data_IF_572547959714
#
_entry.id   IF_572547959714
#
_cell.length_a   1.000
_cell.length_b   1.000
_cell.length_c   1.000
_cell.angle_alpha   90.00
_cell.angle_beta   90.00
_cell.angle_gamma   90.00
#
_symmetry.space_group_name_H-M   'P 1'
#
loop_
_entity.id
_entity.type
_entity.pdbx_description
1 polymer ?
#
# COMPACT_ATOMS: atom_id res chain seq x y z
N UNK A 1 -16.04 49.33 -43.08
CA UNK A 1 -16.01 48.57 -41.85
C UNK A 1 -16.42 47.64 -40.75
N UNK A 2 -17.20 46.92 -41.46
CA UNK A 2 -17.50 45.49 -40.95
C UNK A 2 -16.16 44.38 -40.90
N UNK A 3 -14.97 44.61 -41.91
CA UNK A 3 -14.13 43.88 -41.89
C UNK A 3 -13.15 43.92 -40.95
N UNK A 4 -12.82 44.56 -40.24
CA UNK A 4 -11.99 45.62 -38.82
C UNK A 4 -12.64 44.63 -37.74
N UNK A 5 -13.87 44.88 -37.53
CA UNK A 5 -14.63 44.04 -36.23
C UNK A 5 -14.62 42.54 -36.60
N UNK A 6 -14.94 42.11 -37.44
CA UNK A 6 -14.47 40.68 -37.92
C UNK A 6 -13.40 40.44 -37.38
N UNK A 7 -12.38 41.18 -37.59
CA UNK A 7 -11.16 41.10 -37.52
C UNK A 7 -10.80 40.41 -36.41
N UNK A 8 -11.15 41.62 -35.44
CA UNK A 8 -11.24 42.16 -33.80
C UNK A 8 -11.90 40.33 -33.34
N UNK A 9 -12.75 40.83 -33.62
CA UNK A 9 -13.54 39.59 -32.91
C UNK A 9 -12.82 38.14 -32.96
N UNK A 10 -12.37 37.41 -34.23
CA UNK A 10 -11.61 36.54 -34.68
C UNK A 10 -10.24 36.30 -34.06
N UNK A 11 -9.28 37.86 -34.07
CA UNK A 11 -8.15 37.89 -33.04
C UNK A 11 -8.50 37.70 -31.33
N UNK A 12 -9.84 38.06 -30.81
CA UNK A 12 -10.17 37.70 -29.52
C UNK A 12 -10.28 36.15 -29.11
N UNK A 13 -10.88 35.59 -29.96
CA UNK A 13 -11.61 34.29 -29.97
C UNK A 13 -9.87 33.30 -30.17
N UNK A 14 -8.99 33.90 -30.58
CA UNK A 14 -7.71 33.40 -30.74
C UNK A 14 -6.88 33.57 -29.20
N UNK A 15 -6.96 34.36 -28.73
CA UNK A 15 -6.42 35.24 -27.59
C UNK A 15 -7.03 34.09 -26.41
N UNK A 16 -8.50 34.34 -25.98
CA UNK A 16 -9.17 33.44 -25.28
C UNK A 16 -8.59 31.82 -25.36
N UNK A 17 -8.88 31.56 -26.99
CA UNK A 17 -8.07 29.88 -26.87
C UNK A 17 -7.15 29.71 -26.81
N UNK A 18 -5.46 30.48 -26.64
CA UNK A 18 -4.25 30.27 -25.96
C UNK A 18 -4.56 30.29 -24.57
N UNK A 19 -5.29 31.52 -24.06
CA UNK A 19 -5.05 31.22 -22.64
C UNK A 19 -6.03 29.99 -22.04
N UNK A 20 -7.03 29.56 -22.45
CA UNK A 20 -7.55 28.23 -22.19
C UNK A 20 -6.34 27.31 -21.94
N UNK A 21 -5.37 27.02 -23.10
CA UNK A 21 -4.45 26.17 -23.44
C UNK A 21 -3.43 26.44 -22.33
N UNK A 22 -2.94 27.65 -21.66
CA UNK A 22 -1.94 27.96 -20.96
C UNK A 22 -2.79 27.21 -19.42
N UNK A 23 -4.04 27.81 -19.46
CA UNK A 23 -4.90 27.25 -18.65
C UNK A 23 -4.41 25.49 -18.14
N UNK A 24 -5.01 24.52 -19.27
CA UNK A 24 -4.81 23.98 -19.14
C UNK A 24 -3.46 22.98 -19.13
N UNK A 25 -2.66 23.83 -19.88
CA UNK A 25 -0.92 23.12 -18.95
C UNK A 25 -0.64 23.79 -18.31
N UNK A 26 -0.72 24.14 -17.63
CA UNK A 26 -0.57 24.34 -15.57
C UNK A 26 -1.83 23.49 -15.07
N UNK A 27 -2.58 23.24 -15.70
CA UNK A 27 -3.41 22.31 -14.40
C UNK A 27 -2.44 20.59 -14.82
N UNK A 28 -1.80 20.68 -16.21
CA UNK A 28 -1.23 19.24 -16.22
C UNK A 28 0.22 19.55 -15.82
N UNK A 29 1.02 20.63 -15.46
CA UNK A 29 2.20 20.25 -14.85
C UNK A 29 2.22 20.28 -13.22
N UNK A 30 1.30 20.69 -12.74
CA UNK A 30 0.48 20.60 -11.57
C UNK A 30 0.24 19.30 -11.03
N UNK A 31 -0.47 18.79 -11.87
CA UNK A 31 -0.79 17.07 -12.16
C UNK A 31 1.02 16.78 -12.05
N UNK A 32 1.64 16.60 -12.72
CA UNK A 32 2.72 15.86 -12.95
C UNK A 32 3.32 16.32 -11.93
N UNK A 33 3.73 17.50 -11.16
CA UNK A 33 3.99 17.70 -9.46
C UNK A 33 3.88 16.68 -8.55
N UNK A 34 2.02 16.47 -8.77
CA UNK A 34 1.88 15.93 -7.54
C UNK A 34 1.99 14.12 -7.67
N UNK A 35 1.86 13.51 -8.97
CA UNK A 35 2.43 12.43 -9.91
C UNK A 35 3.96 12.70 -8.92
N UNK A 36 4.58 13.11 -9.48
CA UNK A 36 6.10 12.78 -9.28
C UNK A 36 6.44 12.86 -7.81
N UNK A 37 5.77 13.68 -6.91
CA UNK A 37 5.91 14.05 -5.37
C UNK A 37 5.51 12.46 -5.00
N UNK A 38 4.38 11.75 -5.67
CA UNK A 38 4.21 10.39 -5.02
C UNK A 38 4.95 9.78 -5.59
N UNK A 39 5.57 9.56 -6.25
CA UNK A 39 6.73 8.63 -7.01
C UNK A 39 8.34 8.51 -5.99
N UNK A 40 8.58 9.89 -5.66
CA UNK A 40 9.74 9.91 -5.29
C UNK A 40 9.59 9.49 -3.84
N UNK A 41 8.45 9.58 -3.27
CA UNK A 41 7.92 8.92 -1.56
C UNK A 41 8.16 7.41 -2.06
N UNK A 42 7.86 7.15 -3.05
CA UNK A 42 7.00 5.23 -3.29
C UNK A 42 8.40 4.72 -4.10
N UNK A 43 9.31 5.24 -4.69
CA UNK A 43 9.81 4.61 -5.51
C UNK A 43 11.60 4.88 -5.87
N UNK A 44 12.48 3.46 -5.83
CA UNK A 44 13.39 3.50 -6.06
C UNK A 44 14.16 4.03 -7.52
N UNK A 45 14.35 5.26 -7.90
CA UNK A 45 14.87 5.62 -8.77
C UNK A 45 14.77 5.01 -10.65
N UNK A 46 13.68 5.17 -11.31
CA UNK A 46 13.46 4.68 -12.48
C UNK A 46 14.01 6.17 -13.11
N UNK A 47 14.95 5.97 -13.56
CA UNK A 47 15.63 7.26 -14.48
C UNK A 47 15.19 7.52 -15.39
N UNK A 48 14.27 6.60 -16.23
CA UNK A 48 13.37 6.61 -17.25
C UNK A 48 12.34 7.49 -16.91
N UNK A 49 11.57 7.31 -15.83
CA UNK A 49 10.48 7.87 -15.71
C UNK A 49 10.93 9.87 -15.42
N UNK A 50 11.42 9.69 -14.94
CA UNK A 50 12.22 11.39 -14.39
C UNK A 50 12.27 11.91 -15.90
N UNK A 51 13.30 11.15 -17.13
CA UNK A 51 13.37 11.66 -18.44
C UNK A 51 12.17 12.06 -19.06
N UNK A 52 11.52 11.43 -19.23
CA UNK A 52 9.82 11.56 -19.61
C UNK A 52 9.23 12.64 -18.90
N UNK A 53 9.13 13.07 -17.58
CA UNK A 53 8.33 13.92 -17.04
C UNK A 53 9.22 15.17 -16.94
N UNK A 54 10.58 15.21 -17.41
CA UNK A 54 11.04 16.43 -17.15
C UNK A 54 10.64 17.26 -18.93
N UNK A 55 10.63 15.84 -19.86
CA UNK A 55 10.21 16.12 -21.03
C UNK A 55 9.03 16.81 -21.12
N UNK A 56 7.97 16.02 -20.39
CA UNK A 56 6.30 16.88 -20.35
C UNK A 56 6.25 18.14 -20.29
N UNK A 57 6.94 18.47 -18.83
CA UNK A 57 6.87 19.85 -18.12
C UNK A 57 7.63 20.76 -19.27
N UNK A 58 8.79 20.38 -19.65
CA UNK A 58 9.57 21.13 -20.50
C UNK A 58 8.45 21.37 -21.89
N UNK A 59 7.91 20.73 -22.21
CA UNK A 59 7.38 20.47 -23.58
C UNK A 59 6.18 21.31 -23.08
N UNK A 60 4.98 20.99 -22.43
CA UNK A 60 4.15 21.82 -21.65
C UNK A 60 4.65 23.80 -21.16
N UNK A 61 5.76 23.72 -21.01
CA UNK A 61 6.30 25.12 -20.72
C UNK A 61 6.58 25.61 -21.72
N UNK A 62 7.17 24.95 -23.34
CA UNK A 62 7.17 25.63 -24.86
C UNK A 62 5.96 26.05 -24.88
N UNK A 63 4.92 25.31 -24.78
CA UNK A 63 3.77 26.20 -25.59
C UNK A 63 2.98 27.06 -24.80
N UNK A 64 3.34 27.08 -23.45
CA UNK A 64 2.27 28.25 -22.59
C UNK A 64 3.30 29.27 -23.15
N UNK A 65 4.86 29.04 -23.46
CA UNK A 65 5.66 30.03 -24.05
C UNK A 65 5.30 30.74 -25.40
N UNK A 66 4.81 29.40 -26.32
CA UNK A 66 4.28 29.70 -27.60
C UNK A 66 2.84 30.82 -27.96
N UNK A 67 2.51 30.58 -26.25
CA UNK A 67 1.11 31.15 -26.17
C UNK A 67 0.64 32.74 -26.12
N UNK A 68 2.22 32.83 -25.32
CA UNK A 68 2.51 34.36 -24.57
C UNK A 68 3.17 35.10 -25.83
N UNK A 69 4.03 34.44 -26.28
CA UNK A 69 4.33 35.10 -27.93
C UNK A 69 3.63 35.71 -28.60
N UNK A 70 2.35 34.13 -28.73
CA UNK A 70 1.28 34.68 -29.96
C UNK A 70 0.73 35.83 -29.03
N UNK A 71 -0.37 35.82 -27.48
CA UNK A 71 -0.61 36.80 -27.95
C UNK A 71 -0.21 38.41 -27.84
N UNK A 72 1.16 38.47 -27.59
CA UNK A 72 2.09 39.65 -27.49
C UNK A 72 1.93 40.05 -29.16
N UNK A 73 2.02 39.13 -30.07
CA UNK A 73 1.82 39.65 -31.62
C UNK A 73 0.82 40.15 -31.49
N UNK A 74 -0.62 39.60 -31.37
CA UNK A 74 -1.41 40.24 -30.97
C UNK A 74 -1.83 41.83 -30.87
N UNK A 75 -1.55 41.76 -29.45
CA UNK A 75 -1.53 42.70 -29.13
C UNK A 75 -0.60 44.10 -29.76
N UNK A 76 0.45 43.89 -29.89
CA UNK A 76 1.47 44.68 -31.09
C UNK A 76 0.69 45.03 -32.29
N UNK A 77 0.14 44.21 -32.48
CA UNK A 77 -0.62 44.57 -34.15
C UNK A 77 -1.89 44.77 -33.98
N UNK A 78 -2.78 44.80 -32.36
CA UNK A 78 -3.70 45.65 -32.66
C UNK A 78 -3.53 47.00 -32.56
N UNK A 79 -2.51 47.50 -31.85
CA UNK A 79 -2.15 48.75 -31.32
C UNK A 79 -1.44 49.52 -33.01
N UNK A 80 -0.78 48.71 -33.31
CA UNK A 80 -0.44 49.50 -35.03
C UNK A 80 -1.70 49.82 -36.07
N UNK A 81 -2.88 49.36 -35.45
CA UNK A 81 -4.04 49.05 -36.64
C UNK A 81 -3.93 48.18 -38.07
N UNK A 82 -2.86 47.51 -37.91
CA UNK A 82 -2.71 46.60 -38.68
C UNK A 82 -3.53 44.95 -37.93
N UNK A 83 -4.51 45.03 -38.53
CA UNK A 83 -5.21 43.40 -37.63
C UNK A 83 -4.96 42.57 -38.64
N UNK A 84 -3.80 41.99 -38.67
CA UNK A 84 -3.67 40.95 -39.46
C UNK A 84 -3.95 39.31 -39.03
N UNK A 85 -4.73 38.33 -39.87
CA UNK A 85 -4.92 37.32 -39.24
C UNK A 85 -4.19 36.32 -39.30
N UNK A 86 -2.69 36.78 -39.99
CA UNK A 86 -1.76 35.55 -40.23
C UNK A 86 -0.61 35.43 -38.95
N UNK A 87 -0.97 34.70 -38.09
CA UNK A 87 -0.50 34.23 -37.29
C UNK A 87 0.63 33.85 -37.85
N UNK A 88 1.78 34.07 -37.20
CA UNK A 88 2.67 33.27 -37.94
C UNK A 88 3.37 31.36 -37.51
N UNK A 89 1.89 30.83 -37.36
CA UNK A 89 1.70 29.89 -37.09
C UNK A 89 2.17 29.58 -35.18
N UNK A 90 2.58 30.25 -34.50
CA UNK A 90 2.49 30.50 -32.91
C UNK A 90 1.08 29.84 -32.16
N UNK A 91 0.17 29.89 -32.95
CA UNK A 91 -0.90 29.58 -31.73
C UNK A 91 -1.08 27.83 -32.22
N UNK A 92 -0.75 27.39 -33.67
CA UNK A 92 -0.64 26.16 -33.90
C UNK A 92 0.35 25.08 -33.65
N UNK A 93 1.62 25.70 -33.65
CA UNK A 93 2.55 25.11 -32.53
C UNK A 93 2.52 25.45 -30.96
N UNK A 94 2.02 26.33 -30.51
CA UNK A 94 1.31 25.88 -28.95
C UNK A 94 0.12 24.93 -28.94
N UNK A 95 -0.95 24.89 -29.86
CA UNK A 95 -1.60 23.68 -29.19
C UNK A 95 -0.91 22.38 -29.97
N UNK A 96 0.35 21.97 -30.66
CA UNK A 96 0.95 20.87 -31.03
C UNK A 96 1.82 20.58 -29.50
N UNK A 97 2.21 21.26 -29.56
CA UNK A 97 3.14 21.10 -28.52
C UNK A 97 2.68 21.02 -27.28
N UNK A 98 1.40 21.52 -26.85
CA UNK A 98 0.52 21.33 -25.36
C UNK A 98 -0.19 19.71 -26.09
N UNK A 99 -0.59 19.56 -26.99
CA UNK A 99 -0.52 18.04 -26.82
C UNK A 99 0.12 16.79 -26.88
N UNK A 100 1.06 17.10 -27.15
CA UNK A 100 2.51 16.41 -27.59
C UNK A 100 2.52 16.07 -25.29
N UNK A 101 2.86 17.45 -25.00
CA UNK A 101 3.25 17.56 -23.51
C UNK A 101 2.20 16.51 -22.54
N UNK A 102 0.95 16.93 -23.15
CA UNK A 102 -0.54 16.49 -22.52
C UNK A 102 -0.03 14.91 -22.92
N UNK A 103 0.46 14.06 -23.67
CA UNK A 103 0.12 12.81 -23.61
C UNK A 103 1.21 11.95 -23.13
N UNK A 104 3.02 13.04 -23.33
CA UNK A 104 3.90 12.88 -22.40
C UNK A 104 3.70 12.71 -20.76
N UNK A 105 2.84 13.60 -20.32
CA UNK A 105 2.00 13.33 -19.23
C UNK A 105 1.32 12.05 -18.53
N UNK A 106 0.21 11.98 -19.55
CA UNK A 106 -0.15 10.70 -19.28
C UNK A 106 0.63 9.36 -19.83
N UNK A 107 1.48 9.71 -20.58
CA UNK A 107 2.80 8.27 -20.38
C UNK A 107 3.38 7.99 -19.08
N UNK A 108 3.68 9.01 -18.52
CA UNK A 108 4.40 8.92 -17.28
C UNK A 108 3.75 8.56 -15.79
N UNK A 109 2.68 8.79 -16.10
CA UNK A 109 1.50 8.16 -15.17
C UNK A 109 1.15 6.76 -15.52
N UNK A 110 1.44 6.23 -16.60
CA UNK A 110 1.24 4.54 -16.67
C UNK A 110 2.50 3.68 -16.77
N UNK A 111 3.64 4.66 -17.28
CA UNK A 111 4.83 3.66 -16.95
C UNK A 111 5.41 3.79 -15.66
N UNK A 112 4.72 4.19 -14.55
CA UNK A 112 5.51 4.54 -13.28
C UNK A 112 4.82 3.00 -12.57
N UNK A 113 5.61 2.23 -13.04
CA UNK A 113 5.78 0.86 -12.08
C UNK A 113 5.88 0.93 -11.10
N UNK A 114 5.04 -0.36 -9.94
CA UNK A 114 5.16 -0.53 -8.24
C UNK A 114 6.41 -1.10 -7.94
N UNK A 115 7.09 -0.24 -7.24
CA UNK A 115 8.29 -0.81 -6.34
C UNK A 115 7.47 -2.26 -5.70
N UNK A 116 8.60 -3.01 -5.64
CA UNK A 116 8.17 -4.67 -5.31
C UNK A 116 8.29 -4.31 -4.13
N UNK A 117 7.36 -4.19 -3.41
CA UNK A 117 6.84 -3.88 -2.31
C UNK A 117 7.69 -4.74 -0.78
N UNK A 118 8.54 -3.87 -0.37
CA UNK A 118 9.48 -4.52 0.88
C UNK A 118 8.54 -5.32 1.70
N UNK A 119 7.24 -4.67 1.64
CA UNK A 119 6.15 -5.49 2.89
C UNK A 119 5.94 -6.77 2.69
N UNK A 120 6.42 -7.41 1.19
CA UNK A 120 6.37 -8.99 1.11
C UNK A 120 7.69 -10.11 2.03
N UNK A 121 8.71 -9.54 2.22
CA UNK A 121 9.99 -9.40 2.91
C UNK A 121 9.42 -9.46 4.66
N UNK A 122 9.14 -7.91 5.11
CA UNK A 122 8.57 -7.93 6.37
C UNK A 122 7.35 -8.93 6.43
N UNK A 123 6.19 -9.06 5.68
CA UNK A 123 5.21 -9.85 5.95
C UNK A 123 5.99 -11.25 6.16
N UNK A 124 6.67 -11.89 5.31
CA UNK A 124 7.29 -13.52 5.19
C UNK A 124 8.12 -13.57 6.70
N UNK A 125 9.19 -12.32 7.39
CA UNK A 125 9.52 -12.48 8.65
C UNK A 125 8.54 -12.97 9.57
N UNK A 126 7.58 -11.75 9.40
CA UNK A 126 6.14 -11.95 10.69
C UNK A 126 5.64 -13.18 10.42
N UNK A 127 5.25 -13.80 9.31
CA UNK A 127 4.63 -15.93 9.13
C UNK A 127 5.60 -16.35 9.67
N UNK A 128 7.30 -16.21 9.50
CA UNK A 128 8.19 -16.78 9.78
C UNK A 128 8.29 -16.93 11.17
N UNK A 129 7.75 -15.94 11.88
CA UNK A 129 8.16 -15.51 13.63
C UNK A 129 6.84 -16.31 13.97
N UNK A 130 5.77 -15.95 12.94
CA UNK A 130 4.07 -16.19 13.89
C UNK A 130 4.20 -18.09 13.88
N UNK A 131 4.90 -19.05 13.06
CA UNK A 131 4.87 -20.39 12.69
C UNK A 131 6.32 -20.38 13.65
N UNK A 132 6.93 -19.99 14.18
CA UNK A 132 8.13 -20.28 15.43
C UNK A 132 7.37 -20.21 16.71
N UNK A 133 6.73 -18.88 16.82
CA UNK A 133 6.03 -19.21 18.09
C UNK A 133 5.08 -20.43 18.48
N UNK A 134 4.19 -20.54 16.99
CA UNK A 134 3.09 -21.83 17.38
C UNK A 134 4.10 -22.95 17.43
N UNK A 135 5.14 -22.88 16.77
CA UNK A 135 5.73 -24.57 17.02
C UNK A 135 6.03 -24.54 18.19
N UNK A 136 6.93 -23.93 19.20
CA UNK A 136 7.32 -23.74 20.51
C UNK A 136 6.61 -24.09 21.32
N UNK A 137 4.94 -23.41 21.55
CA UNK A 137 4.01 -23.59 22.08
C UNK A 137 3.42 -24.58 21.86
N UNK A 138 3.50 -25.68 21.04
CA UNK A 138 2.91 -27.36 20.37
C UNK A 138 4.18 -28.33 21.36
N UNK A 139 5.43 -27.59 21.21
CA UNK A 139 6.49 -28.46 21.88
C UNK A 139 6.10 -28.53 23.30
N UNK A 140 5.99 -27.14 23.50
CA UNK A 140 5.78 -26.93 25.21
C UNK A 140 4.97 -27.78 25.38
N UNK A 141 3.10 -27.66 25.35
CA UNK A 141 2.24 -28.94 25.45
C UNK A 141 2.52 -30.21 25.31
N UNK A 142 3.47 -30.18 24.19
CA UNK A 142 3.66 -31.71 24.18
C UNK A 142 4.89 -32.50 25.52
N UNK A 143 5.80 -31.23 25.77
CA UNK A 143 6.55 -32.17 26.82
C UNK A 143 5.69 -32.13 28.30
N UNK A 144 5.18 -30.82 28.43
CA UNK A 144 4.19 -30.98 29.44
C UNK A 144 3.13 -32.22 29.59
N UNK A 145 2.46 -32.82 28.62
CA UNK A 145 1.57 -34.17 28.54
C UNK A 145 2.34 -35.18 28.47
N UNK A 146 3.43 -35.24 28.04
CA UNK A 146 4.81 -36.37 28.35
C UNK A 146 5.08 -36.91 30.04
N UNK A 147 5.07 -35.35 30.52
CA UNK A 147 5.21 -35.41 32.01
C UNK A 147 4.41 -35.79 32.71
N UNK A 148 2.93 -35.34 32.84
CA UNK A 148 1.70 -35.78 33.03
C UNK A 148 1.07 -37.10 32.66
N UNK A 149 2.19 -37.75 31.65
CA UNK A 149 1.71 -39.53 31.45
C UNK A 149 2.84 -40.01 32.10
N UNK A 150 4.05 -39.50 32.56
CA UNK A 150 5.15 -40.31 33.52
C UNK A 150 5.16 -40.31 35.23
N UNK A 151 4.00 -38.72 35.38
CA UNK A 151 4.23 -38.70 37.10
C UNK A 151 2.43 -39.88 37.12
N UNK A 152 1.41 -40.31 35.98
CA UNK A 152 0.21 -41.06 36.09
C UNK A 152 0.97 -42.46 36.12
N UNK A 153 2.31 -42.99 35.70
CA UNK A 153 2.90 -44.36 35.56
C UNK A 153 3.73 -44.59 36.83
N UNK A 154 4.11 -43.31 37.50
CA UNK A 154 4.62 -43.42 38.76
C UNK A 154 3.90 -43.70 39.99
N UNK A 155 2.60 -43.02 39.67
CA UNK A 155 1.04 -43.03 40.56
C UNK A 155 0.72 -44.58 40.91
N UNK A 156 0.63 -44.98 39.60
CA UNK A 156 -0.06 -46.35 39.54
C UNK A 156 1.20 -47.54 40.03
N UNK A 157 2.41 -47.39 39.76
CA UNK A 157 3.83 -47.97 40.52
C UNK A 157 4.05 -48.17 41.77
N UNK A 158 3.21 -47.06 42.25
CA UNK A 158 3.55 -46.65 43.61
C UNK A 158 2.16 -47.54 44.33
N UNK A 159 0.86 -47.26 43.54
CA UNK A 159 -0.23 -48.24 44.27
C UNK A 159 -0.21 -49.38 43.79
N UNK A 160 0.49 -50.51 42.78
CA UNK A 160 0.79 -51.54 42.98
C UNK A 160 1.96 -51.92 44.03
N UNK A 161 3.12 -50.96 44.16
CA UNK A 161 4.29 -50.99 45.17
C UNK A 161 3.00 -51.66 46.86
N UNK A 162 2.09 -50.40 47.07
CA UNK A 162 1.77 -50.37 47.97
C UNK A 162 0.56 -51.74 48.40
N UNK A 163 -0.30 -52.01 47.58
CA UNK A 163 -0.97 -53.33 47.30
C UNK A 163 0.24 -54.29 47.68
N UNK A 164 1.52 -55.02 46.73
CA UNK A 164 2.22 -55.64 47.41
C UNK A 164 2.48 -56.05 48.61
N UNK A 165 2.20 -54.87 49.17
CA UNK A 165 3.33 -54.53 51.01
C UNK A 165 1.98 -55.17 51.87
N UNK A 166 0.63 -55.17 51.31
CA UNK A 166 -0.74 -55.53 51.92
C UNK A 166 -0.22 -57.01 52.66
N UNK A 167 -0.11 -57.25 54.30
CA UNK A 167 0.17 -58.45 54.65
C UNK A 167 -1.18 -59.28 54.20
N UNK A 168 -1.31 -60.80 53.82
CA UNK A 168 -2.54 -61.47 54.36
C UNK A 168 -2.57 -61.71 55.48
N UNK A 169 -3.82 -61.46 55.86
CA UNK A 169 -4.26 -61.58 57.05
C UNK A 169 -4.16 -63.37 57.69
N UNK A 170 -3.37 -62.88 58.67
CA UNK A 170 -3.39 -64.58 59.27
C UNK A 170 -4.34 -65.10 60.11
N UNK A 171 -4.70 -66.09 59.73
CA UNK A 171 -6.16 -66.43 60.05
C UNK A 171 -6.34 -67.17 61.50
N UNK A 172 -6.37 -66.23 62.59
CA UNK A 172 -6.54 -66.72 63.84
C UNK A 172 -7.55 -68.25 64.15
N UNK A 173 -7.07 -68.77 64.74
CA UNK A 173 -7.86 -70.10 65.07
C UNK A 173 -9.23 -69.77 65.84
N UNK A 174 -10.49 -69.97 65.52
CA UNK A 174 -11.37 -69.77 66.24
C UNK A 174 -11.63 -70.35 67.66
N UNK A 175 -11.36 -70.20 68.86
CA UNK A 175 -11.31 -71.05 70.31
C UNK A 175 -12.81 -71.00 70.78
N UNK A 176 -13.58 -72.06 70.45
CA UNK A 176 -14.56 -72.80 70.67
C UNK A 176 -15.10 -72.79 72.01
N UNK A 177 -15.33 -72.02 72.83
CA UNK A 177 -15.93 -71.72 74.60
C UNK A 177 -17.35 -71.57 74.69
N UNK A 178 -17.98 -72.07 74.78
CA UNK A 178 -19.21 -72.02 75.11
C UNK A 178 -19.45 -72.65 76.23
N UNK A 179 -19.40 -71.62 77.48
CA UNK A 179 -20.36 -71.52 78.82
C UNK A 179 -20.51 -70.00 79.14
N UNK A 180 -21.87 -69.55 79.63
CA UNK A 180 -22.76 -70.10 80.27
C UNK A 180 -23.28 -68.93 81.28
N UNK A 181 -24.59 -69.00 80.91
CA UNK A 181 -25.75 -68.28 82.72
C UNK A 181 -25.02 -67.01 82.34
N UNK A 182 -25.64 -65.95 82.95
CA UNK A 182 -27.73 -65.65 82.84
C UNK A 182 -27.51 -64.13 83.87
N UNK A 183 -28.73 -63.74 83.72
CA UNK A 183 -29.40 -62.42 84.21
C UNK A 183 -29.27 -61.99 85.58
N UNK A 184 -29.94 -60.00 85.55
CA UNK A 184 -30.30 -59.37 86.45
C UNK A 184 -29.36 -58.76 87.01
N UNK A 185 -29.24 -57.45 87.31
CA UNK A 185 -29.84 -56.81 87.97
C UNK A 185 -29.62 -54.99 87.93
N UNK A 186 -29.77 -54.00 87.89
CA UNK A 186 -31.68 -53.55 88.40
C UNK A 186 -31.58 -52.09 87.99
#
# INVERSE_FOLDING_TARGET
MADNEDKRAAANIKVALANNLITVALAFIAAQAGIAAFVLDKRIHLGVFYAIAILGVGTLALSVGFGGAGIHGIYKEGYSGSWTLADRGLFNRQALTCILGTVLVVLTAILGDSKPEKDSEQLQILQKQLQTIERNQSSELQSLEKQFHELALRQSSLEALSARKSPSPAKRPVENRKRGASPATR
#
